data_IF_018699785174
#
_entry.id   IF_018699785174
#
_cell.length_a   1.000
_cell.length_b   1.000
_cell.length_c   1.000
_cell.angle_alpha   90.00
_cell.angle_beta   90.00
_cell.angle_gamma   90.00
#
_symmetry.space_group_name_H-M   'P 1'
#
loop_
_entity.id
_entity.type
_entity.pdbx_description
1 polymer ?
#
# COMPACT_ATOMS: atom_id res chain seq x y z
N UNK A 1 -30.48 -32.74 -22.31
CA UNK A 1 -30.38 -31.30 -21.72
C UNK A 1 -31.64 -31.26 -20.90
N UNK A 2 -31.36 -30.93 -19.80
CA UNK A 2 -32.48 -31.81 -18.69
C UNK A 2 -32.36 -30.11 -17.48
N UNK A 3 -32.74 -28.96 -17.69
CA UNK A 3 -33.19 -27.95 -16.90
C UNK A 3 -33.51 -28.33 -15.58
N UNK A 4 -32.50 -27.93 -14.25
CA UNK A 4 -32.59 -28.21 -13.26
C UNK A 4 -33.53 -27.12 -12.70
N UNK A 5 -34.32 -27.44 -12.25
CA UNK A 5 -35.56 -26.81 -11.33
C UNK A 5 -35.50 -26.63 -9.94
N UNK A 6 -35.39 -26.17 -9.29
CA UNK A 6 -35.18 -25.92 -7.95
C UNK A 6 -36.82 -25.98 -7.44
N UNK A 7 -37.28 -26.69 -6.92
CA UNK A 7 -38.72 -26.44 -6.09
C UNK A 7 -38.72 -25.92 -4.59
N UNK A 8 -38.95 -24.39 -4.71
CA UNK A 8 -38.57 -23.76 -3.43
C UNK A 8 -39.87 -23.87 -2.78
N UNK A 9 -40.34 -25.07 -1.81
CA UNK A 9 -41.22 -25.31 -0.94
C UNK A 9 -41.42 -24.30 0.37
N UNK A 10 -41.85 -23.06 -0.09
CA UNK A 10 -42.30 -22.06 1.37
C UNK A 10 -43.52 -22.48 2.10
N UNK A 11 -42.98 -22.73 3.19
CA UNK A 11 -44.33 -22.97 4.23
C UNK A 11 -44.16 -21.62 4.82
N UNK A 12 -45.31 -21.37 4.33
CA UNK A 12 -45.21 -19.68 5.36
C UNK A 12 -46.01 -19.71 6.61
N UNK A 13 -44.82 -19.67 7.50
CA UNK A 13 -45.86 -19.29 9.39
C UNK A 13 -45.55 -17.81 9.32
N UNK A 14 -46.76 -17.40 9.69
CA UNK A 14 -47.01 -16.07 10.34
C UNK A 14 -47.50 -16.42 11.38
N UNK A 15 -46.28 -15.89 12.07
CA UNK A 15 -45.67 -15.81 13.79
C UNK A 15 -44.45 -14.72 13.82
N UNK A 16 -45.24 -13.89 14.24
CA UNK A 16 -44.38 -12.92 14.46
C UNK A 16 -43.23 -12.49 15.78
N UNK A 17 -41.76 -12.99 15.70
CA UNK A 17 -40.83 -13.36 16.22
C UNK A 17 -39.83 -14.45 15.51
N UNK A 18 -39.80 -13.22 14.20
CA UNK A 18 -39.05 -14.65 12.91
C UNK A 18 -37.56 -15.12 13.31
N UNK A 19 -37.34 -16.03 13.17
CA UNK A 19 -36.21 -16.68 13.19
C UNK A 19 -35.96 -16.82 11.48
N UNK A 20 -34.74 -16.06 11.28
CA UNK A 20 -34.72 -16.43 9.20
C UNK A 20 -34.76 -17.71 8.96
N UNK A 21 -34.96 -17.87 7.70
CA UNK A 21 -35.19 -19.19 7.15
C UNK A 21 -33.47 -19.77 6.98
N UNK A 22 -33.57 -21.50 7.57
CA UNK A 22 -32.94 -22.33 7.60
C UNK A 22 -33.09 -22.82 5.76
N UNK A 23 -31.93 -22.57 5.11
CA UNK A 23 -32.09 -23.71 3.71
C UNK A 23 -31.53 -24.86 3.98
N UNK A 24 -31.94 -25.70 3.80
CA UNK A 24 -31.64 -27.25 3.79
C UNK A 24 -30.35 -27.57 2.48
N UNK A 25 -29.54 -27.76 2.72
CA UNK A 25 -29.27 -28.39 1.02
C UNK A 25 -29.35 -29.79 0.91
N UNK A 26 -29.59 -30.66 -0.04
CA UNK A 26 -30.49 -31.46 -0.37
C UNK A 26 -28.99 -32.84 0.17
N UNK A 27 -29.06 -33.63 1.17
CA UNK A 27 -28.30 -34.34 1.36
C UNK A 27 -27.88 -35.48 0.30
N UNK A 28 -26.51 -35.25 0.50
CA UNK A 28 -25.72 -36.78 0.19
C UNK A 28 -25.78 -37.54 0.97
N UNK A 29 -26.61 -38.66 0.55
CA UNK A 29 -26.20 -39.97 1.85
C UNK A 29 -24.69 -40.86 1.54
N UNK A 30 -24.38 -40.49 2.74
CA UNK A 30 -22.94 -41.59 3.11
C UNK A 30 -22.21 -40.60 3.14
N UNK A 31 -21.69 -41.69 4.74
CA UNK A 31 -20.62 -41.24 6.00
C UNK A 31 -21.30 -39.82 6.82
N UNK A 32 -21.06 -40.19 7.99
CA UNK A 32 -21.47 -39.18 8.84
C UNK A 32 -20.39 -37.84 8.76
N UNK A 33 -20.78 -36.58 8.17
CA UNK A 33 -19.89 -35.43 8.58
C UNK A 33 -21.04 -34.61 9.06
N UNK A 34 -20.63 -33.78 9.66
CA UNK A 34 -21.52 -33.08 10.84
C UNK A 34 -21.88 -31.90 9.72
N UNK A 35 -22.94 -32.21 9.38
CA UNK A 35 -23.71 -30.90 8.48
C UNK A 35 -23.71 -29.69 8.86
N UNK A 36 -22.44 -28.28 8.94
CA UNK A 36 -22.83 -27.26 9.60
C UNK A 36 -23.90 -26.58 9.09
N UNK A 37 -24.94 -26.11 9.23
CA UNK A 37 -25.92 -25.52 8.56
C UNK A 37 -25.43 -23.99 8.54
N UNK A 38 -25.39 -23.70 7.39
CA UNK A 38 -24.52 -22.00 7.30
C UNK A 38 -26.15 -21.54 7.63
N UNK A 39 -25.78 -20.44 8.08
CA UNK A 39 -26.67 -19.35 8.73
C UNK A 39 -26.92 -18.65 7.94
N UNK A 40 -28.05 -18.18 6.49
CA UNK A 40 -27.60 -16.75 5.81
C UNK A 40 -28.83 -16.09 6.19
N UNK A 41 -28.30 -15.11 6.36
CA UNK A 41 -29.78 -13.71 6.81
C UNK A 41 -30.52 -13.61 5.77
N UNK A 42 -31.58 -12.65 5.98
CA UNK A 42 -32.71 -12.77 5.06
C UNK A 42 -32.12 -12.01 3.90
N UNK A 43 -32.59 -11.68 2.44
CA UNK A 43 -31.99 -10.61 1.35
C UNK A 43 -30.72 -11.20 0.76
N UNK A 44 -29.81 -12.52 1.40
CA UNK A 44 -28.94 -12.78 0.44
C UNK A 44 -28.84 -14.63 -0.15
N UNK A 45 -28.50 -14.26 -1.56
CA UNK A 45 -27.88 -16.09 -1.95
C UNK A 45 -26.50 -16.40 -0.93
N UNK A 46 -27.22 -18.09 -0.90
CA UNK A 46 -25.31 -18.20 -0.49
C UNK A 46 -24.28 -17.46 -0.97
N UNK A 47 -23.99 -17.95 -2.53
CA UNK A 47 -23.36 -17.22 -3.16
C UNK A 47 -22.92 -16.04 -2.42
N UNK A 48 -23.82 -14.59 -2.37
CA UNK A 48 -23.59 -12.98 -2.27
C UNK A 48 -22.85 -13.18 -0.61
N UNK A 49 -24.04 -14.12 0.19
CA UNK A 49 -23.33 -14.21 1.30
C UNK A 49 -21.66 -14.86 1.56
N UNK A 50 -21.14 -15.73 0.67
CA UNK A 50 -19.93 -16.32 0.84
C UNK A 50 -18.77 -15.35 0.60
N UNK A 51 -19.26 -13.92 -0.47
CA UNK A 51 -18.52 -12.95 -0.95
C UNK A 51 -18.47 -12.13 -0.50
N UNK A 52 -19.61 -11.48 0.24
CA UNK A 52 -19.62 -10.84 1.05
C UNK A 52 -18.65 -10.97 2.67
N UNK A 53 -18.77 -11.95 3.22
CA UNK A 53 -18.26 -12.80 4.06
C UNK A 53 -16.43 -13.09 4.16
N UNK A 54 -16.23 -13.04 2.88
CA UNK A 54 -15.21 -12.82 2.01
C UNK A 54 -14.31 -11.76 2.45
N UNK A 55 -15.48 -10.75 1.81
CA UNK A 55 -14.65 -9.14 1.92
C UNK A 55 -14.44 -8.98 3.12
N UNK A 56 -15.29 -9.35 4.00
CA UNK A 56 -15.06 -8.73 5.55
C UNK A 56 -14.22 -9.17 6.18
N UNK A 57 -13.65 -10.35 5.51
CA UNK A 57 -12.46 -11.21 6.49
C UNK A 57 -11.44 -10.35 5.71
N UNK A 58 -10.98 -10.26 4.59
CA UNK A 58 -9.97 -9.73 3.81
C UNK A 58 -9.78 -8.22 4.42
N UNK A 59 -10.81 -7.58 4.45
CA UNK A 59 -11.12 -6.01 5.34
C UNK A 59 -10.09 -5.93 6.31
N UNK A 60 -10.92 -7.22 7.20
CA UNK A 60 -10.36 -7.52 8.85
C UNK A 60 -8.81 -7.32 8.65
N UNK A 61 -8.70 -8.35 7.93
CA UNK A 61 -7.13 -8.50 7.94
C UNK A 61 -6.19 -7.19 7.29
N UNK A 62 -6.65 -7.00 6.14
CA UNK A 62 -5.89 -5.41 5.94
C UNK A 62 -5.96 -4.80 7.38
N UNK A 63 -6.99 -4.36 8.34
CA UNK A 63 -7.29 -3.28 9.37
C UNK A 63 -6.26 -3.76 10.24
N UNK A 64 -6.63 -4.85 10.61
CA UNK A 64 -5.81 -5.45 11.81
C UNK A 64 -4.22 -5.15 11.33
N UNK A 65 -3.90 -4.82 9.94
CA UNK A 65 -2.03 -5.13 9.75
C UNK A 65 -2.01 -3.74 10.05
N UNK A 66 -2.77 -3.12 9.25
CA UNK A 66 -2.64 -1.57 9.44
C UNK A 66 -2.19 -0.91 11.07
N UNK A 67 -3.11 -1.20 11.66
CA UNK A 67 -3.13 -1.39 13.57
C UNK A 67 -1.84 -1.62 13.76
N UNK A 68 -1.96 -3.08 13.37
CA UNK A 68 -0.58 -3.35 14.34
C UNK A 68 1.18 -2.61 13.74
N UNK A 69 0.33 -1.87 12.36
CA UNK A 69 2.09 -1.30 12.12
C UNK A 69 1.61 -0.03 12.27
N UNK A 70 0.32 0.51 13.02
CA UNK A 70 0.50 1.70 13.68
C UNK A 70 1.09 1.65 15.23
N UNK A 71 0.77 0.47 16.00
CA UNK A 71 0.43 0.14 16.98
C UNK A 71 2.68 -0.44 17.28
N UNK A 72 2.91 -1.00 16.39
CA UNK A 72 5.00 -0.99 15.89
C UNK A 72 5.37 0.45 16.28
N UNK A 73 5.02 1.53 15.76
CA UNK A 73 5.40 2.46 15.92
C UNK A 73 5.17 3.36 17.13
N UNK A 74 4.25 2.90 17.54
CA UNK A 74 4.24 3.47 18.93
C UNK A 74 4.86 3.20 20.08
N UNK A 75 4.52 1.56 20.06
CA UNK A 75 5.89 0.85 20.95
C UNK A 75 6.97 1.28 20.82
N UNK A 76 7.63 1.47 19.64
CA UNK A 76 9.09 1.81 19.10
C UNK A 76 9.28 3.09 19.53
N UNK A 77 8.33 3.78 20.10
CA UNK A 77 8.98 5.50 20.38
C UNK A 77 8.71 5.40 22.08
N UNK A 78 8.06 4.28 23.27
CA UNK A 78 8.19 3.83 23.99
C UNK A 78 9.48 3.21 24.95
N UNK A 79 9.81 2.16 23.70
CA UNK A 79 10.71 1.81 23.79
C UNK A 79 12.35 2.19 23.58
N UNK A 80 12.35 3.24 23.02
CA UNK A 80 13.55 4.47 22.65
C UNK A 80 13.65 5.26 23.60
N UNK A 81 12.59 5.72 24.00
CA UNK A 81 12.30 6.86 25.33
C UNK A 81 13.34 5.85 26.65
N UNK A 82 12.58 4.50 26.62
CA UNK A 82 12.83 4.06 28.04
C UNK A 82 14.63 3.47 27.29
N UNK A 83 14.81 3.17 26.92
CA UNK A 83 16.36 2.69 26.79
C UNK A 83 17.18 3.98 26.42
N UNK A 84 17.25 5.13 26.43
CA UNK A 84 18.10 6.26 26.34
C UNK A 84 17.94 6.30 27.52
N UNK A 85 16.83 6.45 28.38
CA UNK A 85 16.68 6.75 29.72
C UNK A 85 17.18 6.13 30.62
N UNK A 86 17.71 4.99 30.12
CA UNK A 86 18.31 3.82 31.35
C UNK A 86 19.50 3.94 30.76
N UNK A 87 20.00 4.36 29.93
CA UNK A 87 21.21 4.48 29.32
C UNK A 87 21.99 6.13 29.85
N UNK A 88 21.78 6.97 30.75
CA UNK A 88 21.17 8.10 31.60
C UNK A 88 21.50 9.56 30.47
N UNK A 89 20.82 9.63 29.53
CA UNK A 89 20.77 10.59 28.16
C UNK A 89 19.29 11.22 28.83
N UNK A 90 19.47 12.35 29.49
CA UNK A 90 18.55 13.61 28.98
C UNK A 90 17.46 13.18 27.93
N UNK A 91 15.91 14.08 27.91
CA UNK A 91 14.90 13.67 26.98
C UNK A 91 15.43 14.51 25.33
N UNK A 92 16.25 15.73 25.86
CA UNK A 92 17.20 17.00 24.64
C UNK A 92 17.93 16.08 24.33
N UNK A 93 19.25 15.18 24.34
CA UNK A 93 20.48 14.29 24.07
C UNK A 93 19.80 13.06 23.63
N UNK A 94 18.70 12.29 23.57
CA UNK A 94 17.65 11.42 23.03
C UNK A 94 17.59 12.05 21.68
N UNK A 95 16.91 13.09 21.82
CA UNK A 95 15.89 14.00 21.04
C UNK A 95 17.12 13.80 19.73
N UNK A 96 18.38 14.86 19.95
CA UNK A 96 19.49 14.78 19.22
C UNK A 96 19.84 13.71 18.35
N UNK A 97 20.33 12.74 19.00
CA UNK A 97 20.68 11.54 18.53
C UNK A 97 19.87 10.84 17.83
N UNK A 98 18.31 10.82 17.83
CA UNK A 98 17.64 10.09 16.79
C UNK A 98 17.12 11.08 15.79
N UNK A 99 17.76 12.42 15.86
CA UNK A 99 17.77 13.46 14.46
C UNK A 99 18.97 13.43 14.15
N UNK A 100 19.78 12.24 14.32
CA UNK A 100 21.21 12.35 13.37
C UNK A 100 21.00 11.85 11.80
N UNK A 101 21.21 12.53 10.84
CA UNK A 101 20.69 11.96 9.82
C UNK A 101 21.02 10.45 9.33
N UNK A 102 21.74 9.69 9.71
CA UNK A 102 22.12 8.84 9.37
C UNK A 102 21.91 7.30 10.21
N UNK A 103 21.52 7.91 11.59
CA UNK A 103 20.44 7.01 12.27
C UNK A 103 19.06 6.95 11.85
N UNK A 104 18.36 8.25 11.69
CA UNK A 104 17.27 7.92 10.83
C UNK A 104 17.18 7.39 9.80
N UNK A 105 18.24 7.32 9.24
CA UNK A 105 17.67 6.52 7.64
C UNK A 105 17.97 5.21 7.83
N UNK A 106 18.70 4.64 8.61
CA UNK A 106 19.06 2.69 9.52
C UNK A 106 17.83 2.88 10.52
N UNK A 107 17.75 3.55 11.27
CA UNK A 107 16.09 3.36 11.45
C UNK A 107 14.18 3.37 10.57
N UNK A 108 14.76 4.37 10.05
CA UNK A 108 13.98 4.07 8.54
C UNK A 108 13.74 3.10 8.09
N UNK A 109 15.17 1.58 7.23
CA UNK A 109 15.09 0.73 6.97
C UNK A 109 14.65 0.03 8.01
N UNK A 110 14.29 -0.05 9.22
CA UNK A 110 14.33 -1.36 10.08
C UNK A 110 13.10 -1.27 10.44
N UNK A 111 12.23 0.08 10.64
CA UNK A 111 10.76 0.28 11.40
C UNK A 111 10.33 0.01 9.79
N UNK A 112 10.71 0.16 8.75
CA UNK A 112 10.02 0.04 7.40
C UNK A 112 9.84 -1.32 7.24
N UNK A 113 10.95 -2.18 7.51
CA UNK A 113 11.26 -3.83 7.46
C UNK A 113 9.74 -4.58 8.14
N UNK A 114 9.62 -4.03 9.89
CA UNK A 114 8.78 -4.75 10.72
C UNK A 114 7.59 -3.94 10.58
N UNK A 115 7.21 -2.89 10.32
CA UNK A 115 6.05 -2.12 10.12
C UNK A 115 5.05 -2.77 8.85
N UNK A 116 5.69 -3.06 7.81
CA UNK A 116 5.26 -3.69 6.05
C UNK A 116 4.90 -4.85 5.64
N UNK A 117 6.22 -5.57 6.46
CA UNK A 117 6.49 -7.34 6.24
C UNK A 117 6.02 -7.56 7.37
N UNK A 118 5.97 -7.84 8.60
CA UNK A 118 5.70 -8.59 9.54
C UNK A 118 4.26 -8.72 10.11
N UNK A 119 3.43 -7.35 10.11
CA UNK A 119 2.04 -7.13 10.41
C UNK A 119 1.47 -8.08 9.22
N UNK A 120 1.32 -8.08 7.88
CA UNK A 120 1.02 -8.45 6.42
C UNK A 120 1.41 -9.75 6.72
N UNK A 121 2.21 -10.57 6.98
CA UNK A 121 2.52 -11.66 6.13
C UNK A 121 1.51 -12.40 7.80
N UNK A 122 2.14 -12.12 8.97
CA UNK A 122 1.72 -12.78 10.13
C UNK A 122 0.18 -13.11 10.48
N UNK A 123 -0.61 -11.85 9.59
CA UNK A 123 -1.95 -11.67 9.95
C UNK A 123 -2.84 -12.84 8.84
N UNK A 124 -2.11 -12.40 7.61
CA UNK A 124 -2.52 -12.81 6.21
C UNK A 124 -2.33 -14.63 6.32
N UNK A 125 -1.35 -14.93 6.89
CA UNK A 125 -1.02 -16.65 7.21
C UNK A 125 -2.20 -17.05 7.83
N UNK A 126 -2.08 -16.31 9.51
CA UNK A 126 -3.43 -16.90 10.29
C UNK A 126 -4.67 -16.81 9.88
N UNK A 127 -4.96 -15.83 9.04
CA UNK A 127 -6.08 -15.70 7.88
C UNK A 127 -6.21 -16.93 6.78
N UNK A 128 -5.19 -18.11 6.80
CA UNK A 128 -5.09 -19.15 5.87
C UNK A 128 -4.83 -18.71 4.58
N UNK A 129 -4.13 -17.44 4.37
CA UNK A 129 -3.65 -17.03 3.09
C UNK A 129 -2.62 -17.46 2.63
N UNK A 130 -1.90 -17.77 1.41
CA UNK A 130 -0.94 -18.13 0.82
C UNK A 130 -0.28 -16.82 0.34
N UNK A 131 0.67 -16.32 0.90
CA UNK A 131 1.60 -14.83 0.42
C UNK A 131 1.50 -15.15 -1.09
N UNK A 132 2.13 -16.18 -1.37
CA UNK A 132 2.80 -16.53 -2.77
C UNK A 132 1.09 -16.25 -3.96
N UNK A 133 0.37 -16.62 -3.59
CA UNK A 133 -1.07 -16.36 -4.19
C UNK A 133 -1.49 -15.21 -4.41
N UNK A 134 -1.28 -14.31 -3.79
CA UNK A 134 -1.56 -12.79 -3.46
C UNK A 134 0.05 -11.75 -4.03
N UNK A 135 0.87 -12.26 -4.04
CA UNK A 135 2.07 -11.44 -4.77
C UNK A 135 2.34 -11.70 -5.96
N UNK A 136 1.92 -10.71 -7.21
CA UNK A 136 1.91 -11.23 -8.92
C UNK A 136 3.37 -10.95 -8.97
N UNK A 137 4.09 -11.84 -9.83
CA UNK A 137 5.20 -11.75 -9.85
C UNK A 137 5.95 -12.03 -11.30
N UNK A 138 4.52 -12.32 -12.09
CA UNK A 138 4.67 -12.65 -13.65
C UNK A 138 5.83 -11.69 -14.45
N UNK A 139 6.40 -12.25 -15.16
CA UNK A 139 7.38 -11.78 -16.35
C UNK A 139 6.40 -11.43 -17.50
N UNK A 140 5.76 -10.12 -17.77
CA UNK A 140 5.54 -9.55 -18.92
C UNK A 140 6.40 -9.78 -20.00
N UNK A 141 6.00 -9.45 -21.20
CA UNK A 141 6.71 -9.09 -22.59
C UNK A 141 7.43 -8.25 -22.10
N UNK A 142 8.65 -8.18 -23.22
CA UNK A 142 9.65 -6.64 -23.04
C UNK A 142 9.03 -5.69 -23.24
N UNK A 143 7.95 -5.24 -24.22
CA UNK A 143 7.58 -4.18 -24.77
C UNK A 143 6.62 -3.48 -23.62
N UNK A 144 5.71 -4.42 -23.08
CA UNK A 144 4.97 -4.29 -22.20
C UNK A 144 5.59 -3.53 -20.82
N UNK A 145 6.46 -3.91 -20.64
CA UNK A 145 7.54 -3.91 -19.13
C UNK A 145 8.06 -2.38 -19.67
N UNK A 146 8.32 -2.13 -20.33
CA UNK A 146 9.72 -0.56 -20.78
C UNK A 146 8.04 0.09 -21.01
N UNK A 147 6.88 -0.09 -21.79
CA UNK A 147 5.85 0.86 -21.70
C UNK A 147 5.25 1.11 -20.49
N UNK A 148 5.11 0.35 -19.78
CA UNK A 148 4.48 0.47 -18.22
C UNK A 148 5.16 0.79 -16.90
N UNK A 149 6.41 1.02 -17.50
CA UNK A 149 7.71 1.51 -16.26
C UNK A 149 8.28 3.15 -16.82
N UNK A 150 8.05 3.63 -18.29
CA UNK A 150 8.37 5.18 -18.54
C UNK A 150 7.33 5.63 -18.41
N UNK A 151 5.82 4.83 -19.19
CA UNK A 151 4.82 5.66 -18.57
C UNK A 151 3.89 5.72 -17.03
N UNK A 152 4.34 5.04 -15.80
CA UNK A 152 4.52 5.10 -15.04
C UNK A 152 5.14 5.94 -14.33
N UNK A 153 6.77 6.15 -14.32
CA UNK A 153 7.65 6.96 -14.27
C UNK A 153 6.96 7.99 -14.59
N UNK A 154 6.43 8.37 -15.50
CA UNK A 154 5.79 10.14 -16.51
C UNK A 154 4.62 10.42 -14.96
N UNK A 155 3.77 9.33 -15.22
CA UNK A 155 2.67 9.95 -14.36
C UNK A 155 3.10 10.27 -12.97
N UNK A 156 4.01 9.64 -12.62
CA UNK A 156 4.64 9.97 -10.86
C UNK A 156 5.47 11.33 -10.90
N UNK A 157 5.65 11.43 -12.31
CA UNK A 157 6.42 12.74 -12.33
C UNK A 157 5.50 14.12 -12.74
N UNK A 158 4.48 13.39 -13.31
CA UNK A 158 3.48 14.39 -13.43
C UNK A 158 2.51 14.57 -12.10
N UNK A 159 2.73 13.54 -11.06
CA UNK A 159 1.64 13.47 -9.52
C UNK A 159 2.54 14.54 -8.72
N UNK A 160 3.84 14.73 -8.93
CA UNK A 160 4.56 15.32 -8.00
C UNK A 160 4.80 16.99 -8.42
N UNK A 161 4.74 17.45 -9.58
CA UNK A 161 4.16 18.92 -10.08
C UNK A 161 2.65 19.00 -9.85
N UNK A 162 1.94 18.34 -10.00
CA UNK A 162 0.39 18.21 -9.66
C UNK A 162 0.14 18.76 -8.04
N UNK A 163 1.01 17.90 -7.21
CA UNK A 163 0.73 18.09 -5.76
C UNK A 163 1.65 19.77 -5.91
N UNK A 164 2.83 19.82 -5.58
CA UNK A 164 3.64 20.85 -5.89
C UNK A 164 2.90 22.32 -6.52
N UNK A 165 2.27 22.10 -7.21
CA UNK A 165 0.95 23.16 -7.62
C UNK A 165 -0.21 23.23 -6.43
N UNK A 166 -0.20 22.18 -6.32
CA UNK A 166 -1.50 22.53 -5.31
C UNK A 166 -1.30 22.77 -3.57
N UNK A 167 -0.06 22.82 -3.43
CA UNK A 167 0.94 23.19 -1.90
C UNK A 167 1.12 25.02 -2.24
N UNK A 168 1.51 25.39 -3.50
CA UNK A 168 1.28 26.96 -3.97
C UNK A 168 0.07 27.41 -3.46
N UNK A 169 -1.37 26.41 -4.27
CA UNK A 169 -2.43 26.65 -4.15
C UNK A 169 -2.67 27.29 -2.63
N UNK A 170 -2.83 26.75 -2.25
CA UNK A 170 -2.98 26.47 -0.54
C UNK A 170 -2.15 27.45 0.30
N UNK A 171 -0.77 27.72 0.00
CA UNK A 171 -0.03 28.25 0.38
C UNK A 171 -0.67 29.88 0.05
N UNK A 172 -1.29 30.60 -0.71
CA UNK A 172 -1.97 31.39 -1.09
C UNK A 172 -3.05 31.95 -0.29
N UNK A 173 -3.54 30.85 0.31
CA UNK A 173 -4.53 30.87 1.45
C UNK A 173 -4.20 31.15 2.95
N UNK A 174 -2.58 30.84 3.30
CA UNK A 174 -1.98 31.12 4.31
C UNK A 174 -2.21 29.71 5.28
N UNK A 175 -2.39 28.87 4.07
CA UNK A 175 -2.23 27.04 4.74
C UNK A 175 -1.03 26.76 3.57
N UNK A 176 -0.22 26.57 5.09
CA UNK A 176 1.11 25.89 5.05
C UNK A 176 1.43 25.04 5.76
N UNK A 177 2.08 23.79 4.88
CA UNK A 177 2.25 22.40 5.72
C UNK A 177 3.89 22.77 5.52
N UNK A 178 4.56 22.78 6.60
CA UNK A 178 6.29 22.62 6.56
C UNK A 178 6.12 21.47 7.61
N UNK A 179 6.21 20.25 6.57
CA UNK A 179 7.07 19.08 6.75
C UNK A 179 8.39 19.15 7.03
N UNK A 180 8.91 19.21 8.29
CA UNK A 180 10.49 18.80 8.37
C UNK A 180 10.99 17.08 8.04
N UNK A 181 10.96 17.21 7.45
CA UNK A 181 12.02 15.93 6.59
C UNK A 181 13.21 15.42 7.33
N UNK A 182 13.82 16.44 8.30
CA UNK A 182 15.49 16.37 8.82
C UNK A 182 16.24 16.54 7.97
N UNK A 183 17.21 16.60 8.03
CA UNK A 183 18.78 16.77 7.39
C UNK A 183 18.66 15.75 6.51
N UNK A 184 19.06 15.82 5.34
CA UNK A 184 19.40 14.41 4.71
C UNK A 184 21.03 14.41 4.76
N UNK A 185 21.52 12.95 4.81
CA UNK A 185 22.96 12.38 5.45
C UNK A 185 24.25 13.20 4.04
N UNK A 186 25.20 13.82 4.30
CA UNK A 186 25.81 14.25 3.13
C UNK A 186 26.92 13.42 2.53
N UNK A 187 27.67 13.45 1.72
CA UNK A 187 28.69 12.62 1.07
C UNK A 187 28.56 11.61 0.67
N UNK A 188 29.27 10.72 -0.14
CA UNK A 188 29.31 9.32 -0.16
C UNK A 188 28.02 8.32 0.20
N UNK A 189 28.43 8.28 1.57
CA UNK A 189 27.94 7.06 2.35
C UNK A 189 26.96 7.45 2.44
N UNK A 190 26.47 8.77 2.88
CA UNK A 190 24.87 9.67 3.00
C UNK A 190 24.28 9.12 2.07
N UNK A 191 24.50 9.52 0.69
CA UNK A 191 23.77 8.70 -0.70
C UNK A 191 23.94 7.53 -0.63
N UNK A 192 24.56 6.64 -0.61
CA UNK A 192 24.15 5.36 -0.15
C UNK A 192 23.11 4.56 0.64
N UNK A 193 22.98 5.72 1.92
CA UNK A 193 22.60 5.47 3.29
C UNK A 193 20.29 5.46 2.73
N UNK A 194 20.44 6.78 1.88
CA UNK A 194 19.50 7.35 1.39
C UNK A 194 18.96 6.45 0.20
N UNK A 195 20.03 5.69 -0.84
CA UNK A 195 19.38 4.95 -1.83
C UNK A 195 18.63 3.81 -1.26
N UNK A 196 19.28 3.27 -0.03
CA UNK A 196 19.31 1.84 0.75
C UNK A 196 17.39 2.06 1.73
N UNK A 197 17.65 3.62 2.14
CA UNK A 197 16.21 3.86 3.09
C UNK A 197 15.27 4.10 2.34
N UNK A 198 15.06 5.44 1.28
CA UNK A 198 14.50 6.22 0.93
C UNK A 198 14.17 5.17 -0.71
N UNK A 199 15.35 4.55 -1.10
CA UNK A 199 14.55 4.20 -2.85
C UNK A 199 14.19 2.64 -2.68
N UNK A 200 15.18 2.09 -2.46
CA UNK A 200 15.28 0.13 -2.31
C UNK A 200 14.37 0.25 -1.26
N UNK A 201 14.38 0.27 0.07
CA UNK A 201 13.35 -0.59 0.70
C UNK A 201 12.21 0.00 0.55
N UNK A 202 11.75 1.47 0.73
CA UNK A 202 9.92 1.32 0.14
C UNK A 202 9.86 0.68 -1.10
N UNK A 203 10.45 0.85 -1.83
CA UNK A 203 10.02 0.70 -3.31
C UNK A 203 9.68 -1.38 -3.43
N UNK A 204 10.54 -1.75 -2.27
CA UNK A 204 10.22 -3.17 -2.26
C UNK A 204 9.28 -3.52 -1.48
N UNK A 205 9.53 -3.19 0.07
CA UNK A 205 8.19 -3.52 1.02
C UNK A 205 7.33 -2.94 1.27
N UNK A 206 6.69 -1.82 -0.02
CA UNK A 206 5.72 -0.85 0.24
C UNK A 206 5.04 -1.77 -0.45
N UNK A 207 5.25 -1.91 -1.77
CA UNK A 207 4.84 -2.63 -2.79
C UNK A 207 4.69 -4.01 -2.86
N UNK A 208 5.28 -4.57 -1.96
CA UNK A 208 4.59 -6.08 -1.25
C UNK A 208 3.49 -5.88 -0.14
N UNK A 209 3.76 -5.43 0.18
CA UNK A 209 2.75 -4.75 1.25
C UNK A 209 1.27 -4.46 0.35
N UNK A 210 1.16 -3.38 -0.14
CA UNK A 210 0.00 -2.86 -0.91
C UNK A 210 -0.19 -3.50 -1.80
N UNK A 211 0.83 -3.92 -2.82
CA UNK A 211 0.37 -4.42 -4.13
C UNK A 211 0.33 -6.07 -4.66
N UNK A 212 1.12 -6.44 -3.43
CA UNK A 212 1.09 -8.06 -3.31
C UNK A 212 -0.17 -8.16 -2.64
N UNK A 213 0.13 -7.92 -1.21
CA UNK A 213 -1.02 -8.27 -0.12
C UNK A 213 -2.21 -7.60 0.26
N UNK A 214 -2.68 -6.70 -0.49
CA UNK A 214 -3.79 -5.95 0.06
C UNK A 214 -4.31 -5.81 -1.51
N UNK A 215 -3.94 -5.34 -2.69
CA UNK A 215 -4.36 -5.24 -3.71
C UNK A 215 -4.83 -6.83 -4.47
N UNK A 216 -3.83 -7.73 -3.85
CA UNK A 216 -3.92 -9.41 -4.39
C UNK A 216 -5.26 -9.92 -3.70
N UNK A 217 -5.18 -9.58 -2.31
CA UNK A 217 -6.19 -9.93 -1.57
C UNK A 217 -7.94 -9.57 -2.20
N UNK A 218 -7.91 -7.95 -2.49
CA UNK A 218 -9.20 -8.05 -3.15
C UNK A 218 -9.21 -7.73 -4.38
N UNK A 219 -8.11 -8.55 -5.65
CA UNK A 219 -8.50 -8.16 -7.07
C UNK A 219 -9.64 -9.04 -6.94
N UNK A 220 -9.82 -10.49 -6.56
CA UNK A 220 -11.07 -11.04 -6.79
C UNK A 220 -12.07 -10.40 -7.04
N UNK A 221 -12.60 -9.17 -5.96
CA UNK A 221 -13.56 -8.85 -5.91
C UNK A 221 -14.06 -7.91 -6.89
N UNK A 222 -13.19 -7.49 -7.73
CA UNK A 222 -13.19 -6.46 -8.76
C UNK A 222 -11.71 -5.62 -8.27
N UNK A 223 -10.94 -5.35 -9.91
CA UNK A 223 -9.79 -4.91 -10.31
C UNK A 223 -9.63 -3.57 -9.80
N UNK A 224 -10.75 -2.77 -10.37
CA UNK A 224 -10.63 -1.39 -10.07
C UNK A 224 -11.04 -1.15 -8.29
N UNK A 225 -11.99 -1.76 -7.70
CA UNK A 225 -11.99 -1.89 -6.33
C UNK A 225 -10.83 -1.79 -5.62
N UNK A 226 -10.16 -2.68 -5.55
CA UNK A 226 -8.83 -3.40 -5.02
C UNK A 226 -7.81 -2.12 -5.29
N UNK A 227 -7.78 -1.76 -6.51
CA UNK A 227 -6.75 -0.43 -7.18
C UNK A 227 -7.09 0.59 -6.43
N UNK A 228 -8.26 1.14 -6.18
CA UNK A 228 -8.79 2.25 -4.97
C UNK A 228 -8.47 1.95 -4.04
N UNK A 229 -8.99 1.11 -3.29
CA UNK A 229 -8.49 0.48 -1.80
C UNK A 229 -7.16 0.54 -1.67
N UNK A 230 -6.68 -0.44 -2.49
CA UNK A 230 -4.75 -0.55 -1.86
C UNK A 230 -4.26 1.17 -1.78
N UNK A 231 -4.63 1.83 -3.03
CA UNK A 231 -3.80 3.40 -2.97
C UNK A 231 -4.54 4.21 -2.38
N UNK A 232 -5.94 4.39 -1.99
CA UNK A 232 -6.32 5.08 -0.63
C UNK A 232 -5.21 4.82 0.69
N UNK A 233 -5.35 3.52 1.08
CA UNK A 233 -4.21 2.66 2.16
C UNK A 233 -3.22 3.26 2.38
N UNK A 234 -2.52 2.95 0.71
CA UNK A 234 -1.27 3.41 0.67
C UNK A 234 -0.63 5.65 1.24
N UNK A 235 -1.97 5.83 0.28
CA UNK A 235 -1.45 7.42 0.72
C UNK A 235 -1.81 7.79 1.96
N UNK A 236 -3.34 6.98 3.14
CA UNK A 236 -3.03 7.13 4.60
C UNK A 236 -1.85 7.10 5.18
N UNK A 237 -1.24 5.62 4.99
CA UNK A 237 -0.37 5.58 5.43
C UNK A 237 1.07 6.19 5.51
N UNK A 238 1.30 7.45 4.70
CA UNK A 238 2.30 8.67 5.11
C UNK A 238 1.54 9.58 5.83
N UNK A 239 0.91 9.10 6.86
CA UNK A 239 0.57 10.34 7.86
C UNK A 239 0.83 11.44 7.51
N UNK A 240 0.80 12.72 6.36
CA UNK A 240 1.23 14.05 6.27
C UNK A 240 0.08 14.14 5.45
N UNK A 241 -0.53 15.40 5.19
CA UNK A 241 -1.24 15.73 4.52
C UNK A 241 -1.01 16.18 3.03
N UNK A 242 0.15 16.74 3.22
CA UNK A 242 1.29 16.64 1.82
C UNK A 242 1.36 15.80 1.16
N UNK A 243 2.15 15.07 1.64
CA UNK A 243 1.99 13.25 1.23
C UNK A 243 0.61 12.65 0.60
N UNK A 244 -0.33 12.64 1.67
CA UNK A 244 -0.94 11.57 1.12
C UNK A 244 -2.10 12.11 -0.32
N UNK A 245 -1.86 13.08 -0.50
CA UNK A 245 -2.41 13.25 -1.94
C UNK A 245 -1.34 12.53 -3.06
N UNK A 246 -0.21 13.35 -3.00
CA UNK A 246 0.69 12.49 -3.89
C UNK A 246 0.99 11.05 -4.21
N UNK A 247 0.80 10.07 -2.67
CA UNK A 247 1.21 8.85 -2.34
C UNK A 247 -0.16 8.39 -3.32
N UNK A 248 -1.10 8.95 -2.77
CA UNK A 248 -2.23 8.44 -3.26
C UNK A 248 -2.71 8.09 -5.12
N UNK A 249 -2.39 9.57 -5.69
CA UNK A 249 -2.07 9.09 -6.73
C UNK A 249 -0.71 8.47 -7.58
N UNK A 250 0.48 7.86 -6.93
CA UNK A 250 1.35 7.50 -7.24
C UNK A 250 0.48 5.84 -7.00
N UNK A 251 0.28 5.70 -5.65
CA UNK A 251 -0.93 4.11 -5.32
C UNK A 251 -1.34 3.94 -7.00
N UNK A 252 -2.78 4.76 -7.35
CA UNK A 252 -3.28 4.07 -8.54
C UNK A 252 -2.30 4.13 -9.55
N UNK A 253 -1.49 4.82 -9.65
CA UNK A 253 -0.62 4.66 -11.16
C UNK A 253 0.08 3.34 -10.94
N UNK A 254 0.81 2.69 -9.73
CA UNK A 254 1.43 1.64 -9.66
C UNK A 254 0.57 0.36 -9.37
N UNK A 255 -0.95 0.71 -8.77
CA UNK A 255 -1.76 -0.23 -8.72
C UNK A 255 -2.27 -0.85 -10.17
N UNK A 256 -2.43 0.12 -10.61
CA UNK A 256 -3.10 -0.01 -12.32
C UNK A 256 -2.08 -1.13 -12.98
N UNK A 257 -0.50 -0.57 -12.78
CA UNK A 257 0.39 -1.49 -13.75
C UNK A 257 0.47 -2.79 -13.02
N UNK A 258 0.45 -2.70 -11.57
CA UNK A 258 0.56 -4.67 -10.96
C UNK A 258 -1.07 -5.07 -11.81
N UNK A 259 -2.00 -4.88 -11.86
CA UNK A 259 -3.19 -5.01 -12.39
C UNK A 259 -3.00 -5.63 -13.69
N UNK A 260 -2.55 -4.47 -14.75
CA UNK A 260 -1.78 -4.29 -16.49
C UNK A 260 -0.89 -5.80 -16.48
N UNK A 261 0.10 -6.22 -15.82
CA UNK A 261 1.16 -6.62 -15.83
C UNK A 261 1.30 -8.10 -15.34
N UNK A 262 0.41 -7.99 -13.90
CA UNK A 262 0.13 -9.34 -13.37
C UNK A 262 1.23 -9.32 -12.42
N UNK A 263 2.54 -8.22 -11.86
CA UNK A 263 3.68 -8.00 -11.37
C UNK A 263 3.85 -6.84 -10.75
N UNK A 264 4.11 -7.19 -9.53
CA UNK A 264 4.67 -6.00 -8.35
C UNK A 264 6.21 -5.09 -8.88
N UNK A 265 6.35 -6.05 -9.98
CA UNK A 265 8.24 -5.91 -10.16
C UNK A 265 8.48 -4.29 -11.19
N UNK A 266 7.53 -4.02 -11.71
CA UNK A 266 7.38 -2.54 -12.72
C UNK A 266 6.83 -1.61 -11.52
N UNK A 267 6.03 -2.14 -10.59
CA UNK A 267 5.47 -0.84 -9.75
C UNK A 267 6.52 -0.86 -8.95
N UNK A 268 7.60 -2.03 -7.84
CA UNK A 268 8.86 -1.48 -7.26
C UNK A 268 9.65 -1.02 -8.62
N UNK A 269 10.25 -0.93 -9.73
CA UNK A 269 10.59 -0.28 -10.15
C UNK A 269 10.48 1.36 -10.82
N UNK A 270 9.29 1.68 -11.05
CA UNK A 270 8.90 2.69 -11.28
C UNK A 270 8.73 3.38 -9.55
N UNK A 271 8.05 3.11 -8.82
CA UNK A 271 8.43 3.55 -7.11
C UNK A 271 9.27 4.04 -6.94
N UNK A 272 10.46 3.05 -6.92
CA UNK A 272 12.40 3.33 -7.15
C UNK A 272 12.67 3.90 -7.59
N UNK A 273 12.03 4.57 -8.72
CA UNK A 273 12.72 5.72 -10.09
C UNK A 273 12.01 6.64 -9.16
N UNK A 274 10.99 6.69 -8.95
CA UNK A 274 10.77 8.00 -8.33
C UNK A 274 10.95 8.76 -7.47
N UNK A 275 11.23 7.71 -6.00
CA UNK A 275 12.36 8.00 -4.75
C UNK A 275 13.43 8.42 -5.65
N UNK A 276 14.18 7.68 -6.44
CA UNK A 276 15.59 7.88 -6.89
C UNK A 276 15.88 9.59 -7.28
N UNK A 277 14.95 9.94 -8.12
CA UNK A 277 14.94 11.20 -8.38
C UNK A 277 15.00 12.17 -7.34
N UNK A 278 13.68 12.09 -6.54
CA UNK A 278 13.56 12.51 -5.35
C UNK A 278 15.37 12.64 -4.68
N UNK A 279 16.08 11.49 -4.02
CA UNK A 279 17.47 11.84 -3.72
C UNK A 279 18.47 12.06 -4.12
N UNK A 280 18.29 12.55 -6.03
CA UNK A 280 19.51 12.93 -6.72
C UNK A 280 19.13 14.40 -6.36
N UNK A 281 17.98 15.12 -6.23
CA UNK A 281 17.68 16.22 -6.34
C UNK A 281 17.85 16.62 -5.16
N UNK A 282 17.69 16.38 -4.19
CA UNK A 282 18.33 16.36 -2.29
C UNK A 282 19.67 16.99 -2.35
N UNK A 283 20.82 16.22 -3.63
CA UNK A 283 22.29 15.70 -3.49
C UNK A 283 22.35 16.98 -4.81
N UNK A 284 21.59 17.65 -5.40
CA UNK A 284 22.15 18.87 -6.48
C UNK A 284 22.91 19.77 -5.44
N UNK A 285 23.93 20.22 -5.64
CA UNK A 285 24.35 21.03 -5.53
C UNK A 285 23.76 22.57 -5.08
N UNK A 286 23.54 23.53 -4.02
CA UNK A 286 22.85 24.39 -3.66
C UNK A 286 22.79 25.53 -4.63
N UNK A 287 23.77 25.76 -5.46
CA UNK A 287 24.27 26.77 -6.41
C UNK A 287 23.51 26.57 -7.68
N UNK A 288 22.60 25.40 -7.84
CA UNK A 288 21.85 24.62 -9.05
C UNK A 288 20.91 25.74 -8.68
N UNK A 289 19.91 26.85 -9.41
CA UNK A 289 18.76 27.73 -9.50
C UNK A 289 17.38 26.29 -9.43
N UNK A 290 16.62 27.11 -8.63
CA UNK A 290 15.32 26.31 -8.54
C UNK A 290 14.97 26.24 -9.96
N UNK A 291 15.12 27.59 -11.07
CA UNK A 291 14.60 26.94 -12.53
C UNK A 291 15.10 26.51 -13.38
N UNK A 292 16.33 26.34 -12.51
CA UNK A 292 17.37 24.92 -13.61
C UNK A 292 17.06 23.55 -13.29
N UNK A 293 16.69 23.27 -11.92
CA UNK A 293 16.14 22.53 -11.41
C UNK A 293 14.37 21.99 -12.05
N UNK A 294 13.85 23.00 -12.24
CA UNK A 294 12.84 22.60 -12.59
C UNK A 294 12.26 22.11 -14.17
N UNK A 295 13.45 22.67 -14.49
CA UNK A 295 13.76 22.59 -16.05
C UNK A 295 14.58 20.91 -16.70
N UNK A 296 15.27 20.57 -15.74
CA UNK A 296 15.80 19.28 -15.57
C UNK A 296 14.56 18.20 -15.26
N UNK A 297 13.95 18.45 -14.43
CA UNK A 297 12.62 17.56 -14.15
C UNK A 297 11.72 17.87 -15.50
N UNK A 298 11.36 18.77 -16.04
CA UNK A 298 10.17 18.78 -17.33
C UNK A 298 11.15 17.97 -18.33
N UNK A 299 12.65 18.29 -18.47
CA UNK A 299 13.06 17.28 -19.70
C UNK A 299 13.14 15.39 -19.18
N UNK A 300 13.10 15.42 -17.73
CA UNK A 300 13.13 14.01 -17.41
C UNK A 300 11.47 13.79 -17.65
N UNK A 301 10.55 14.20 -17.25
CA UNK A 301 9.46 14.18 -17.48
C UNK A 301 9.04 13.81 -19.21
N UNK A 302 9.44 14.79 -20.23
CA UNK A 302 9.43 14.42 -21.60
C UNK A 302 10.23 12.93 -21.82
N UNK A 303 11.58 12.69 -21.66
CA UNK A 303 12.10 11.72 -22.28
C UNK A 303 11.03 10.70 -21.79
N UNK A 304 10.63 10.38 -20.40
CA UNK A 304 9.95 8.84 -19.99
C UNK A 304 9.02 8.90 -20.78
N UNK A 305 7.81 10.16 -21.36
CA UNK A 305 6.53 10.42 -21.41
C UNK A 305 6.80 9.55 -23.39
N UNK A 306 8.03 10.08 -23.82
CA UNK A 306 8.61 9.67 -25.44
C UNK A 306 9.05 8.09 -25.38
N UNK A 307 9.55 7.50 -24.27
CA UNK A 307 9.74 6.43 -24.47
C UNK A 307 8.93 5.15 -23.78
N UNK A 308 8.02 5.94 -22.70
CA UNK A 308 6.94 5.21 -23.06
C UNK A 308 5.86 4.61 -24.02
N UNK A 309 5.33 5.81 -24.89
CA UNK A 309 4.74 5.72 -26.20
C UNK A 309 5.72 4.80 -27.30
N UNK A 310 6.65 4.63 -27.37
CA UNK A 310 7.18 4.21 -28.46
C UNK A 310 7.44 2.58 -28.19
#
# INVERSE_FOLDING_TARGET
MDEFNPQFNTQKNDTEGSNPPVYEQPGVTGNSQINYVTFIPYGFTPKTYEEKNGIKKKAMSVGLSLIITMGITFVWSIVYVFIMSKLGFTSEKSMEIIREPAIMQVLQVILSILMFTVPFIVIFKAGGMRISDLVPIKKPEKGMRLSMYFIGVAFCAFANMATSAASRFFSFFGIEYNVDFGETPKGFFGFLLCLLSTVITPALIEEFAFRGIVLGSLKKYGEGFAVLVSSILFGLMHGNFEQIPFAFLVGLVLGLITVKTDSILIACAVHGTNNLVSVIFDFIPSDISQAAQNIMYLIFLLICLTLGIL
#
